data_IF_660936269364
#
_entry.id   IF_660936269364
#
_cell.length_a   1.000
_cell.length_b   1.000
_cell.length_c   1.000
_cell.angle_alpha   90.00
_cell.angle_beta   90.00
_cell.angle_gamma   90.00
#
_symmetry.space_group_name_H-M   'P 1'
#
loop_
_entity.id
_entity.type
_entity.pdbx_description
1 polymer ?
#
# COMPACT_ATOMS: atom_id res chain seq x y z
N UNK A 1 -8.59 18.21 21.65
CA UNK A 1 -7.71 16.75 21.19
C UNK A 1 -8.55 15.65 20.80
N UNK A 2 -9.80 15.20 21.67
CA UNK A 2 -10.31 13.56 21.39
C UNK A 2 -11.35 14.09 19.97
N UNK A 3 -11.82 15.09 19.93
CA UNK A 3 -12.75 15.32 18.95
C UNK A 3 -12.11 15.24 17.68
N UNK A 4 -10.59 15.78 17.59
CA UNK A 4 -10.06 15.88 16.73
C UNK A 4 -9.25 14.50 16.06
N UNK A 5 -9.69 13.29 16.81
CA UNK A 5 -8.67 12.30 16.40
C UNK A 5 -9.97 11.12 15.92
N UNK A 6 -9.96 10.73 15.25
CA UNK A 6 -11.01 9.56 14.75
C UNK A 6 -9.98 8.15 14.49
N UNK A 7 -10.62 7.66 15.26
CA UNK A 7 -10.15 6.08 15.15
C UNK A 7 -11.11 4.95 14.14
N UNK A 8 -10.35 4.49 13.13
CA UNK A 8 -10.90 3.47 12.59
C UNK A 8 -10.15 2.44 12.38
N UNK A 9 -10.85 1.17 13.07
CA UNK A 9 -10.63 0.11 13.91
C UNK A 9 -11.47 -1.35 12.94
N UNK A 10 -11.57 -1.29 11.45
CA UNK A 10 -12.41 -2.45 11.27
C UNK A 10 -11.34 -2.89 10.37
N UNK A 11 -10.36 -2.57 9.53
CA UNK A 11 -9.22 -2.80 8.54
C UNK A 11 -8.34 -3.86 9.46
N UNK A 12 -7.95 -4.65 8.59
CA UNK A 12 -7.69 -5.60 9.00
C UNK A 12 -5.86 -5.56 8.18
N UNK A 13 -5.94 -4.87 6.97
CA UNK A 13 -5.26 -4.57 5.77
C UNK A 13 -4.59 -2.99 5.41
N UNK A 14 -4.09 -3.22 4.49
CA UNK A 14 -3.00 -1.76 3.75
C UNK A 14 -4.72 -1.03 2.85
N UNK A 15 -5.26 -2.56 2.37
CA UNK A 15 -6.21 -1.72 1.04
C UNK A 15 -7.80 -1.37 1.97
N UNK A 16 -8.20 -2.31 2.77
CA UNK A 16 -8.96 -2.04 3.33
C UNK A 16 -8.94 -0.65 4.34
N UNK A 17 -7.78 -0.60 4.87
CA UNK A 17 -7.79 0.84 5.29
C UNK A 17 -7.61 1.74 4.63
N UNK A 18 -7.26 1.58 3.36
CA UNK A 18 -7.58 3.17 2.70
C UNK A 18 -8.98 2.72 2.19
N UNK A 19 -9.45 1.82 2.13
CA UNK A 19 -11.47 2.10 1.42
C UNK A 19 -11.92 2.47 2.89
N UNK A 20 -11.67 2.46 3.84
CA UNK A 20 -12.58 2.84 5.24
C UNK A 20 -11.96 3.88 5.64
N UNK A 21 -10.85 4.34 5.52
CA UNK A 21 -10.24 5.80 5.65
C UNK A 21 -10.65 6.76 4.23
N UNK A 22 -11.33 6.41 3.03
CA UNK A 22 -11.81 7.09 2.20
C UNK A 22 -12.70 7.67 2.88
N UNK A 23 -13.66 6.31 3.09
CA UNK A 23 -15.31 6.67 3.20
C UNK A 23 -15.28 8.03 4.73
N UNK A 24 -14.47 8.34 5.64
CA UNK A 24 -14.36 9.16 6.21
C UNK A 24 -13.83 10.23 5.92
N UNK A 25 -13.06 10.28 4.68
CA UNK A 25 -12.43 11.71 4.46
C UNK A 25 -13.75 12.51 3.09
N UNK A 26 -14.57 11.53 2.61
CA UNK A 26 -15.52 12.25 1.96
C UNK A 26 -16.59 12.06 3.15
N UNK A 27 -16.71 12.07 4.16
CA UNK A 27 -17.80 12.23 5.16
C UNK A 27 -17.48 13.63 5.87
N UNK A 28 -16.18 13.74 5.83
CA UNK A 28 -15.96 15.30 6.10
C UNK A 28 -15.33 16.35 5.68
N UNK A 29 -15.35 16.00 3.83
CA UNK A 29 -15.42 16.76 2.62
C UNK A 29 -13.80 17.37 2.48
N UNK A 30 -12.75 16.27 3.13
CA UNK A 30 -11.51 16.42 3.26
C UNK A 30 -11.10 16.04 1.85
N UNK A 31 -10.36 17.03 0.76
CA UNK A 31 -9.83 17.09 -0.07
C UNK A 31 -8.13 15.64 -0.41
N UNK A 32 -7.44 16.57 0.60
CA UNK A 32 -6.52 15.63 0.57
C UNK A 32 -5.75 14.65 1.87
N UNK A 33 -4.73 14.38 1.85
CA UNK A 33 -4.53 14.11 3.25
C UNK A 33 -2.88 13.57 3.68
N UNK A 34 -2.16 13.42 4.45
CA UNK A 34 -1.01 13.20 4.60
C UNK A 34 -0.86 11.92 5.16
N UNK A 35 -0.15 10.71 4.45
CA UNK A 35 0.11 9.49 5.21
C UNK A 35 1.34 9.54 5.66
N UNK A 36 1.21 9.07 6.88
CA UNK A 36 2.35 8.91 7.90
C UNK A 36 2.75 7.29 8.31
N UNK A 37 3.50 6.57 7.81
CA UNK A 37 3.77 4.97 8.11
C UNK A 37 5.12 4.62 7.81
N UNK A 38 5.01 3.35 7.87
CA UNK A 38 6.81 3.01 7.36
C UNK A 38 7.14 3.14 5.67
N UNK A 39 7.67 2.87 5.22
CA UNK A 39 8.08 3.37 3.88
C UNK A 39 7.68 2.61 2.87
N UNK A 40 7.37 1.22 3.21
CA UNK A 40 6.91 -0.10 2.50
C UNK A 40 5.38 -0.01 2.31
N UNK A 41 4.33 0.51 3.32
CA UNK A 41 3.18 0.71 3.57
C UNK A 41 2.99 1.85 2.95
N UNK A 42 3.43 2.88 3.02
CA UNK A 42 3.65 4.32 2.34
C UNK A 42 2.76 3.94 0.44
N UNK A 43 3.95 3.13 -0.13
CA UNK A 43 4.00 2.37 -1.59
C UNK A 43 2.34 2.35 -1.92
N UNK A 44 2.11 1.23 -1.13
CA UNK A 44 0.85 0.53 -1.58
C UNK A 44 -0.09 1.32 -0.85
N UNK A 45 -0.21 2.31 0.05
CA UNK A 45 -1.35 2.95 0.73
C UNK A 45 -1.63 4.61 -0.68
N UNK A 46 -0.99 5.08 -0.79
CA UNK A 46 -0.54 5.59 -2.10
C UNK A 46 -1.26 5.51 -3.22
N UNK A 47 -0.90 3.93 -3.69
CA UNK A 47 -1.01 3.25 -4.91
C UNK A 47 -3.33 3.00 -4.70
N UNK A 48 -3.32 2.67 -3.68
CA UNK A 48 -5.04 2.60 -3.04
C UNK A 48 -5.69 3.95 -3.38
N UNK A 49 -4.63 5.17 -2.71
CA UNK A 49 -5.51 6.12 -2.67
C UNK A 49 -5.74 7.13 -4.24
N UNK A 50 -5.04 6.66 -4.74
CA UNK A 50 -4.33 7.33 -6.08
C UNK A 50 -5.71 6.51 -6.67
N UNK A 51 -5.79 5.22 -6.91
CA UNK A 51 -6.46 4.46 -7.77
C UNK A 51 -8.38 4.93 -6.86
N UNK A 52 -8.46 5.70 -5.58
CA UNK A 52 -9.94 5.97 -5.21
C UNK A 52 -10.08 7.39 -5.69
N UNK A 53 -9.15 8.19 -6.34
CA UNK A 53 -8.96 9.82 -6.72
C UNK A 53 -9.17 10.84 -5.43
N UNK A 54 -8.27 9.88 -4.59
CA UNK A 54 -7.72 11.03 -3.42
C UNK A 54 -6.76 11.34 -3.46
N UNK A 55 -6.30 12.31 -3.54
CA UNK A 55 -5.35 13.29 -3.36
C UNK A 55 -4.37 12.93 -1.84
N UNK A 56 -3.05 12.27 -2.03
CA UNK A 56 -2.36 11.79 -0.82
C UNK A 56 -0.73 12.33 -1.26
N UNK A 57 -0.39 12.60 -0.36
CA UNK A 57 1.04 13.21 0.27
C UNK A 57 1.43 11.65 1.56
N UNK A 58 2.68 11.54 1.03
CA UNK A 58 3.86 10.64 1.95
C UNK A 58 4.50 11.05 2.64
N UNK A 59 4.74 11.17 3.93
CA UNK A 59 5.31 11.45 4.92
C UNK A 59 6.31 9.84 5.92
N UNK A 60 7.46 9.59 5.61
CA UNK A 60 7.52 8.79 6.14
C UNK A 60 8.51 8.95 7.58
N UNK A 61 7.67 7.85 8.76
CA UNK A 61 7.83 8.29 10.29
C UNK A 61 9.30 7.46 10.58
N UNK A 62 9.65 6.82 9.76
CA UNK A 62 11.06 6.53 9.69
C UNK A 62 12.42 7.02 9.72
N UNK A 63 13.22 7.29 10.93
CA UNK A 63 14.47 8.30 10.97
C UNK A 63 15.51 6.99 10.13
N UNK A 64 15.29 6.04 10.07
CA UNK A 64 16.33 5.25 10.07
C UNK A 64 16.88 4.26 8.65
N UNK A 65 16.70 4.93 7.83
CA UNK A 65 16.95 5.36 6.44
C UNK A 65 18.70 5.98 6.58
N UNK A 66 19.59 5.38 5.92
CA UNK A 66 21.33 5.97 5.83
C UNK A 66 20.79 7.03 5.03
N UNK A 67 21.57 8.21 5.52
CA UNK A 67 21.93 9.76 5.30
C UNK A 67 22.01 10.33 3.55
N UNK A 68 21.71 8.67 2.65
CA UNK A 68 22.11 8.44 1.37
C UNK A 68 20.84 8.92 0.57
N UNK A 69 20.44 9.80 -0.15
CA UNK A 69 19.18 9.89 -0.72
C UNK A 69 18.98 8.68 -1.88
N UNK A 70 18.20 7.27 -1.74
CA UNK A 70 18.03 6.82 -2.53
C UNK A 70 17.34 6.72 -3.63
N UNK A 71 17.59 6.72 -4.63
CA UNK A 71 16.28 7.54 -5.83
C UNK A 71 15.16 6.52 -5.68
N UNK A 72 13.77 7.07 -6.26
CA UNK A 72 12.57 6.46 -6.20
C UNK A 72 12.81 5.14 -7.12
N UNK A 73 13.56 5.36 -8.15
CA UNK A 73 13.73 3.94 -9.18
C UNK A 73 14.42 3.02 -8.05
N UNK A 74 15.09 2.97 -7.16
CA UNK A 74 16.44 1.73 -6.45
C UNK A 74 14.91 1.31 -6.16
N UNK A 75 13.85 2.12 -5.49
CA UNK A 75 12.66 1.06 -4.43
C UNK A 75 11.94 -0.03 -5.76
N UNK A 76 12.20 0.82 -7.11
CA UNK A 76 11.34 -0.60 -7.84
C UNK A 76 13.07 -1.21 -8.66
N UNK A 77 13.32 -2.09 -7.29
CA UNK A 77 14.55 -2.74 -7.86
C UNK A 77 13.89 -4.09 -8.54
N UNK A 78 14.79 -4.07 -9.51
CA UNK A 78 14.74 -5.15 -10.52
C UNK A 78 14.57 -6.23 -10.36
N UNK A 79 14.93 -6.79 -8.85
CA UNK A 79 15.25 -8.10 -8.44
C UNK A 79 13.82 -8.12 -7.25
N UNK A 80 13.25 -7.62 -6.97
CA UNK A 80 11.76 -7.28 -6.27
C UNK A 80 10.68 -7.49 -7.26
N UNK A 81 10.84 -6.84 -9.00
CA UNK A 81 10.19 -6.75 -9.72
C UNK A 81 9.82 -8.74 -10.51
N UNK A 82 11.12 -9.44 -10.75
CA UNK A 82 11.52 -10.68 -11.07
C UNK A 82 11.21 -11.36 -9.68
N UNK A 83 10.88 -11.43 -8.66
CA UNK A 83 10.38 -12.15 -7.75
C UNK A 83 9.43 -12.34 -7.70
N UNK A 84 8.63 -11.58 -7.42
CA UNK A 84 6.54 -11.48 -7.73
C UNK A 84 6.29 -12.25 -9.25
N UNK A 85 7.37 -11.39 -10.45
CA UNK A 85 7.34 -12.50 -11.37
C UNK A 85 7.15 -13.61 -10.92
N UNK A 86 7.90 -14.51 -10.30
CA UNK A 86 8.97 -15.75 -10.06
C UNK A 86 7.06 -16.59 -9.16
N UNK A 87 6.70 -15.50 -8.44
CA UNK A 87 6.04 -15.53 -7.53
C UNK A 87 4.79 -16.20 -8.25
N UNK A 88 4.29 -15.07 -9.11
CA UNK A 88 3.21 -15.51 -10.19
C UNK A 88 3.35 -16.54 -11.12
N UNK A 89 4.33 -16.59 -11.55
CA UNK A 89 4.40 -18.27 -12.53
C UNK A 89 4.24 -19.26 -11.48
N UNK A 90 4.77 -19.10 -10.14
CA UNK A 90 4.49 -20.86 -9.45
C UNK A 90 2.97 -20.65 -9.21
N UNK A 91 2.42 -19.76 -8.48
CA UNK A 91 1.01 -19.63 -8.33
C UNK A 91 0.48 -19.66 -9.67
N UNK A 92 0.37 -19.34 -10.56
CA UNK A 92 -0.14 -20.42 -12.34
C UNK A 92 -0.20 -21.67 -12.63
N UNK A 93 1.23 -21.99 -12.29
CA UNK A 93 1.84 -23.49 -12.25
C UNK A 93 0.84 -24.38 -11.25
N UNK A 94 0.95 -24.12 -10.14
CA UNK A 94 -0.08 -24.57 -8.87
C UNK A 94 -1.46 -24.97 -9.80
N UNK A 95 -2.03 -23.80 -10.09
CA UNK A 95 -3.16 -23.19 -10.68
C UNK A 95 -3.46 -24.29 -12.14
N UNK A 96 -2.32 -24.42 -12.71
CA UNK A 96 -2.61 -25.32 -13.68
C UNK A 96 -2.51 -26.88 -13.62
N UNK A 97 -1.78 -27.28 -12.64
CA UNK A 97 -1.53 -28.64 -11.98
C UNK A 97 -3.11 -29.05 -11.26
N UNK A 98 -3.81 -27.85 -10.85
CA UNK A 98 -4.87 -28.26 -10.13
C UNK A 98 -6.06 -28.18 -11.44
N UNK A 99 -6.22 -27.74 -12.19
CA UNK A 99 -7.31 -27.56 -13.33
C UNK A 99 -6.51 -29.22 -14.50
N UNK A 100 -5.72 -29.60 -14.22
CA UNK A 100 -5.37 -30.23 -15.15
C UNK A 100 -5.35 -31.62 -14.10
N UNK A 101 -5.87 -31.86 -13.29
CA UNK A 101 -5.98 -32.84 -11.94
C UNK A 101 -5.23 -33.78 -11.73
N UNK A 102 -3.85 -33.18 -11.85
CA UNK A 102 -2.52 -33.23 -11.37
C UNK A 102 -2.46 -33.28 -9.61
N UNK A 103 -3.07 -32.16 -9.14
CA UNK A 103 -3.35 -31.98 -7.83
C UNK A 103 -4.73 -31.75 -7.65
#
# INVERSE_FOLDING_TARGET
>A
PSHDIIIENRSADTYSNGVETSKILNRLELKSVLLVSHDYHLFRLVSVFKKLGIESYSFSANQSYPKTSIPWWRYFDWANFNRIQTIFHEYFGLLSYKFSGLI
#
